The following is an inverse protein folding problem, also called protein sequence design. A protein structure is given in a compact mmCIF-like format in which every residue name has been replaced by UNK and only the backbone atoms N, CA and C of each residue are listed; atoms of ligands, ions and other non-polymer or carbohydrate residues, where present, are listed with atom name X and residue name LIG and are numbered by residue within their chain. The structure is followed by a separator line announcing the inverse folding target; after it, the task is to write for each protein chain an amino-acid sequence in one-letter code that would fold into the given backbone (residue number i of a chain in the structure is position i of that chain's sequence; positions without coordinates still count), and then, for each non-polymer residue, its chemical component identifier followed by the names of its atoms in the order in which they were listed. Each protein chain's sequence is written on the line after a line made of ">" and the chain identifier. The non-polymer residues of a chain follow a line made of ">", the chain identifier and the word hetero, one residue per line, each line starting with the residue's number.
data_IF_474241738528
#
_entry.id   IF_474241738528
#
_cell.length_a   1.000
_cell.length_b   1.000
_cell.length_c   1.000
_cell.angle_alpha   90.00
_cell.angle_beta   90.00
_cell.angle_gamma   90.00
#
_symmetry.space_group_name_H-M   'P 1'
#
loop_
_entity.id
_entity.type
_entity.pdbx_description
1 polymer ?
#
# COMPACT_ATOMS: atom_id res chain seq x y z
N UNK A 1 23.04 -26.91 1.23
CA UNK A 1 22.57 -24.95 0.98
C UNK A 1 22.74 -24.65 -0.93
N UNK A 2 21.97 -25.38 -1.65
CA UNK A 2 22.15 -25.54 -3.00
C UNK A 2 22.78 -24.13 -3.71
N UNK A 3 24.08 -24.27 -4.84
CA UNK A 3 24.54 -22.68 -5.26
C UNK A 3 23.14 -22.18 -6.16
N UNK A 4 22.18 -22.91 -6.09
CA UNK A 4 21.15 -22.69 -7.15
C UNK A 4 20.60 -21.48 -6.36
N UNK A 5 20.14 -21.23 -5.10
CA UNK A 5 19.32 -20.56 -4.07
C UNK A 5 20.71 -19.01 -4.21
N UNK A 6 21.51 -18.92 -4.34
CA UNK A 6 22.64 -17.25 -4.83
C UNK A 6 21.96 -16.93 -5.43
N UNK A 7 21.86 -15.64 -5.20
CA UNK A 7 22.23 -14.63 -6.20
C UNK A 7 22.93 -14.30 -6.96
N UNK A 8 22.47 -14.11 -8.14
CA UNK A 8 24.09 -13.88 -9.76
C UNK A 8 25.20 -13.22 -8.99
N UNK A 9 24.93 -11.91 -8.71
CA UNK A 9 26.72 -11.18 -7.86
C UNK A 9 27.09 -12.36 -6.88
N UNK A 10 26.17 -12.57 -5.74
CA UNK A 10 26.90 -13.90 -4.78
C UNK A 10 28.03 -15.37 -5.48
N UNK A 11 26.68 -15.93 -6.49
CA UNK A 11 27.40 -16.81 -7.26
C UNK A 11 28.51 -16.32 -7.96
N UNK A 12 28.53 -15.06 -8.32
CA UNK A 12 30.14 -14.37 -9.43
C UNK A 12 31.18 -14.09 -8.01
N UNK A 13 30.59 -13.85 -7.19
CA UNK A 13 32.11 -13.51 -5.88
C UNK A 13 32.51 -14.62 -4.99
N UNK A 14 31.42 -15.78 -5.59
CA UNK A 14 31.90 -16.94 -4.98
C UNK A 14 32.81 -17.68 -5.74
N UNK A 15 32.30 -18.09 -7.09
CA UNK A 15 33.06 -18.00 -8.36
C UNK A 15 34.57 -17.53 -8.20
N UNK A 16 34.90 -15.82 -7.76
CA UNK A 16 35.97 -15.28 -7.88
C UNK A 16 36.42 -15.59 -6.78
N UNK A 17 36.17 -15.73 -5.94
CA UNK A 17 36.88 -16.52 -4.50
C UNK A 17 37.32 -17.40 -4.63
N UNK A 18 36.59 -18.77 -5.00
CA UNK A 18 37.20 -20.39 -5.67
C UNK A 18 38.48 -20.35 -6.74
N UNK A 19 38.37 -19.29 -7.28
CA UNK A 19 39.19 -18.75 -8.34
C UNK A 19 40.67 -18.67 -7.98
N UNK A 20 40.33 -17.38 -6.98
CA UNK A 20 41.11 -16.97 -5.92
C UNK A 20 41.90 -18.06 -5.30
N UNK A 21 41.62 -19.01 -5.00
CA UNK A 21 41.72 -20.03 -3.82
C UNK A 21 42.22 -20.92 -4.87
N UNK A 22 41.78 -21.33 -5.99
CA UNK A 22 42.81 -22.15 -6.86
C UNK A 22 43.65 -21.18 -6.92
N UNK A 23 44.03 -20.30 -7.67
CA UNK A 23 45.26 -19.49 -8.37
C UNK A 23 46.27 -19.36 -7.31
N UNK A 24 45.86 -19.10 -5.50
CA UNK A 24 46.47 -18.93 -4.87
C UNK A 24 47.13 -20.62 -4.29
N UNK A 25 46.40 -21.84 -4.19
CA UNK A 25 47.22 -22.65 -4.27
C UNK A 25 47.79 -23.31 -5.22
N UNK A 26 47.80 -23.26 -7.09
CA UNK A 26 48.65 -23.21 -7.44
C UNK A 26 50.05 -22.51 -7.57
N UNK A 27 49.90 -21.29 -7.16
CA UNK A 27 51.02 -20.50 -6.41
C UNK A 27 51.93 -21.16 -5.48
N UNK A 28 50.86 -21.67 -4.25
CA UNK A 28 51.96 -22.55 -3.34
C UNK A 28 52.90 -23.31 -3.80
N UNK A 29 51.94 -24.24 -4.16
CA UNK A 29 52.64 -25.50 -5.03
C UNK A 29 53.94 -24.87 -6.12
N UNK A 30 54.01 -23.99 -6.88
CA UNK A 30 54.90 -23.70 -7.25
C UNK A 30 55.87 -22.90 -6.43
N UNK A 31 55.60 -21.98 -5.65
CA UNK A 31 56.94 -21.99 -4.87
C UNK A 31 57.14 -23.06 -4.40
N UNK A 32 56.64 -23.75 -3.48
CA UNK A 32 57.05 -24.89 -2.76
C UNK A 32 57.99 -25.79 -3.70
N UNK A 33 57.53 -26.13 -5.31
CA UNK A 33 58.44 -26.53 -6.38
C UNK A 33 59.69 -25.88 -6.56
N UNK A 34 59.77 -24.73 -6.11
CA UNK A 34 61.18 -23.69 -6.44
C UNK A 34 62.12 -23.63 -5.03
N UNK A 35 60.88 -23.86 -3.82
CA UNK A 35 61.99 -24.01 -2.59
C UNK A 35 62.76 -25.31 -2.45
N UNK A 36 62.11 -26.55 -3.33
CA UNK A 36 62.55 -28.24 -3.48
C UNK A 36 63.65 -28.22 -4.19
N UNK A 37 63.69 -27.66 -5.16
CA UNK A 37 64.54 -27.57 -6.77
C UNK A 37 65.64 -26.26 -6.56
N UNK A 38 66.01 -25.06 -5.68
CA UNK A 38 66.85 -24.17 -6.06
C UNK A 38 67.89 -24.21 -4.57
N UNK A 39 69.54 -24.12 -5.45
CA UNK A 39 70.79 -23.88 -4.46
C UNK A 39 70.69 -22.29 -4.83
N UNK A 40 71.35 -22.08 -4.07
CA UNK A 40 72.03 -20.81 -3.25
C UNK A 40 72.10 -19.40 -4.38
N UNK A 41 71.47 -18.54 -3.80
CA UNK A 41 72.48 -17.00 -3.44
C UNK A 41 71.63 -15.88 -3.46
N UNK A 42 71.57 -14.56 -2.97
CA UNK A 42 71.07 -13.67 -2.35
C UNK A 42 70.50 -12.27 -3.08
N UNK A 43 69.51 -12.23 -3.33
CA UNK A 43 69.21 -10.50 -3.87
C UNK A 43 68.37 -9.44 -2.56
N UNK A 44 68.78 -8.87 -1.88
CA UNK A 44 68.54 -7.40 -1.29
C UNK A 44 67.15 -6.87 -1.36
N UNK A 45 66.29 -6.37 -0.21
CA UNK A 45 64.99 -5.72 0.28
C UNK A 45 65.01 -4.81 -0.21
N UNK A 46 63.62 -3.85 -0.50
CA UNK A 46 63.72 -2.39 -0.27
C UNK A 46 62.55 -2.55 1.01
N UNK A 47 62.08 -1.39 1.56
CA UNK A 47 61.86 -1.47 2.97
C UNK A 47 60.32 -1.16 2.73
N UNK A 48 59.14 -2.14 3.34
CA UNK A 48 57.55 -1.54 3.70
C UNK A 48 57.89 -0.41 4.55
N UNK A 49 57.74 0.63 4.66
CA UNK A 49 56.69 1.37 5.38
C UNK A 49 56.03 2.87 4.75
N UNK A 50 55.39 3.28 5.29
CA UNK A 50 53.93 3.64 5.27
C UNK A 50 53.42 3.58 3.82
N UNK A 51 51.78 3.31 4.29
CA UNK A 51 50.81 4.03 3.96
C UNK A 51 49.23 3.42 4.71
N UNK A 52 49.75 3.51 6.25
CA UNK A 52 48.11 3.28 7.19
C UNK A 52 47.90 4.48 8.10
N UNK A 53 48.13 5.66 7.36
CA UNK A 53 46.98 6.44 8.71
C UNK A 53 46.94 7.89 7.84
N UNK A 54 45.55 7.48 6.61
CA UNK A 54 44.70 8.51 6.50
C UNK A 54 43.53 8.24 5.78
N UNK A 55 42.50 7.92 6.96
CA UNK A 55 41.21 8.21 6.27
C UNK A 55 40.70 7.90 7.65
N UNK A 56 40.57 8.15 8.36
CA UNK A 56 39.01 8.60 9.42
C UNK A 56 38.29 9.90 8.99
N UNK A 57 37.32 9.94 8.88
CA UNK A 57 36.14 10.96 8.62
C UNK A 57 35.63 10.93 7.51
N UNK A 58 33.93 11.14 7.65
CA UNK A 58 32.89 11.15 6.58
C UNK A 58 32.33 9.90 6.60
N UNK A 59 31.20 9.64 7.01
CA UNK A 59 30.00 10.36 7.06
C UNK A 59 29.09 10.33 8.34
N UNK A 60 28.65 11.25 9.35
CA UNK A 60 27.88 11.53 10.35
C UNK A 60 26.67 12.21 9.83
N UNK A 61 25.90 11.32 9.02
CA UNK A 61 24.26 11.73 8.68
C UNK A 61 23.40 12.24 9.83
N UNK A 62 23.29 12.96 10.96
CA UNK A 62 22.89 13.40 12.21
C UNK A 62 21.52 13.02 11.25
N UNK A 63 20.19 12.41 11.35
CA UNK A 63 18.99 12.59 11.19
C UNK A 63 18.49 13.44 12.12
N UNK A 64 18.19 14.70 11.25
CA UNK A 64 17.53 15.80 12.04
C UNK A 64 15.92 14.82 11.83
N UNK A 65 16.12 14.31 13.18
CA UNK A 65 13.89 13.93 13.19
C UNK A 65 13.33 15.09 13.43
N UNK A 66 12.27 15.35 12.22
CA UNK A 66 11.36 16.47 12.59
C UNK A 66 10.53 15.60 13.63
N UNK A 67 10.28 16.18 14.93
CA UNK A 67 9.50 15.82 15.89
C UNK A 67 7.81 16.07 15.44
N UNK A 68 7.77 14.86 14.62
CA UNK A 68 6.50 15.62 14.35
C UNK A 68 5.12 14.62 15.55
N UNK A 69 4.98 15.71 15.75
CA UNK A 69 3.60 15.33 16.85
C UNK A 69 2.57 14.14 16.37
N UNK A 70 2.91 13.20 16.71
CA UNK A 70 1.81 11.62 16.61
C UNK A 70 0.84 11.45 17.37
N UNK A 71 -0.85 12.29 16.44
CA UNK A 71 -1.89 11.83 16.83
C UNK A 71 -2.34 10.39 16.11
N UNK A 72 -2.74 10.08 16.97
CA UNK A 72 -3.21 8.53 16.39
C UNK A 72 -4.72 8.68 16.59
N UNK A 73 -5.39 8.25 15.67
CA UNK A 73 -7.18 7.96 15.85
C UNK A 73 -7.41 6.55 15.96
N UNK A 74 -8.59 5.99 16.76
CA UNK A 74 -9.43 4.68 16.79
C UNK A 74 -10.77 4.70 17.00
N UNK A 75 -11.60 3.66 16.53
CA UNK A 75 -12.81 3.92 17.18
C UNK A 75 -13.18 2.47 17.75
N UNK A 76 -13.63 2.57 18.87
CA UNK A 76 -13.58 1.03 19.97
C UNK A 76 -15.01 0.79 19.20
N UNK A 77 -14.51 -0.58 19.19
CA UNK A 77 -15.29 -1.59 18.29
C UNK A 77 -16.28 -2.34 19.02
N UNK A 78 -16.50 -2.13 20.80
CA UNK A 78 -17.55 -2.25 20.93
C UNK A 78 -18.52 -1.06 21.59
N UNK A 79 -18.03 0.37 21.65
CA UNK A 79 -18.57 1.20 22.04
C UNK A 79 -19.04 2.24 20.84
N UNK A 80 -18.27 2.17 19.95
CA UNK A 80 -18.15 2.84 18.65
C UNK A 80 -18.28 4.68 19.14
N UNK A 81 -17.07 4.75 20.40
CA UNK A 81 -16.03 5.89 20.76
C UNK A 81 -15.10 6.46 19.79
N UNK A 82 -14.91 7.60 19.57
CA UNK A 82 -13.62 7.96 19.20
C UNK A 82 -12.71 8.05 20.54
N UNK A 83 -11.70 7.65 20.08
CA UNK A 83 -10.08 7.50 21.17
C UNK A 83 -9.26 8.01 19.98
N UNK A 84 -8.57 9.29 20.74
CA UNK A 84 -7.31 9.51 20.35
C UNK A 84 -5.89 9.44 21.03
N UNK A 85 -4.93 9.21 20.71
CA UNK A 85 -4.16 8.67 21.14
C UNK A 85 -2.99 10.19 21.10
N UNK A 86 -2.67 11.30 21.85
CA UNK A 86 -1.72 12.52 21.83
C UNK A 86 -0.46 12.14 22.55
N UNK A 87 0.84 12.84 21.72
CA UNK A 87 2.05 12.61 22.55
C UNK A 87 2.15 12.89 24.31
N UNK A 88 1.56 13.83 24.26
CA UNK A 88 1.77 14.40 26.05
C UNK A 88 0.77 13.30 27.02
N UNK A 89 0.43 12.26 26.51
CA UNK A 89 -0.07 10.98 27.49
C UNK A 89 -0.53 9.85 26.58
N UNK A 90 0.94 9.06 26.91
CA UNK A 90 0.38 7.33 26.06
C UNK A 90 -0.80 6.52 26.79
N UNK A 91 -1.57 6.77 25.91
CA UNK A 91 -2.91 6.25 26.47
C UNK A 91 -4.12 6.51 25.39
N UNK A 92 -4.67 5.80 25.39
CA UNK A 92 -6.18 6.00 24.38
C UNK A 92 -7.14 6.61 25.03
N UNK A 93 -7.60 8.00 24.86
CA UNK A 93 -8.26 8.63 25.52
C UNK A 93 -9.40 9.35 24.57
N UNK A 94 -10.91 9.32 25.41
CA UNK A 94 -12.13 9.76 24.78
C UNK A 94 -12.15 11.16 24.07
N UNK A 95 -13.02 11.19 23.04
CA UNK A 95 -12.57 12.61 22.21
C UNK A 95 -14.51 13.54 22.64
N UNK A 96 -14.24 14.31 23.09
CA UNK A 96 -14.98 15.26 23.49
C UNK A 96 -15.89 15.70 22.31
N UNK A 97 -17.00 15.71 22.75
CA UNK A 97 -18.08 16.61 21.55
C UNK A 97 -18.14 17.81 21.70
N UNK A 98 -17.60 18.39 22.17
CA UNK A 98 -17.61 19.91 22.57
C UNK A 98 -16.87 20.23 20.94
N UNK A 99 -17.49 21.24 20.62
CA UNK A 99 -16.59 22.47 19.48
C UNK A 99 -16.35 21.49 18.25
N UNK A 100 -17.10 19.92 18.27
CA UNK A 100 -17.19 19.38 16.88
C UNK A 100 -17.50 20.25 15.87
N UNK A 101 -16.66 19.59 14.55
CA UNK A 101 -17.76 20.29 13.73
C UNK A 101 -17.39 19.31 12.29
N UNK A 102 -17.87 19.76 11.38
CA UNK A 102 -18.14 18.42 10.18
C UNK A 102 -16.95 18.30 9.40
N UNK A 103 -16.03 18.91 9.50
CA UNK A 103 -14.86 19.47 8.55
C UNK A 103 -13.46 18.47 8.83
N UNK A 104 -13.62 18.76 10.77
CA UNK A 104 -13.00 17.79 11.79
C UNK A 104 -13.19 16.39 11.56
N UNK A 105 -14.50 16.01 11.74
CA UNK A 105 -15.24 14.25 11.54
C UNK A 105 -14.41 13.79 10.45
N UNK A 106 -15.07 14.78 9.32
CA UNK A 106 -14.07 14.00 7.93
C UNK A 106 -12.92 13.72 7.76
N UNK A 107 -12.10 14.81 8.31
CA UNK A 107 -10.61 14.54 8.29
C UNK A 107 -10.28 13.16 9.16
N UNK A 108 -10.82 13.51 10.16
CA UNK A 108 -10.71 11.87 11.62
C UNK A 108 -10.78 10.88 10.63
N UNK A 109 -11.99 11.02 10.33
CA UNK A 109 -12.76 9.98 9.32
C UNK A 109 -12.04 9.36 8.24
N UNK A 110 -10.82 10.25 7.36
CA UNK A 110 -9.89 9.95 6.56
C UNK A 110 -8.71 9.34 7.10
N UNK A 111 -8.08 9.65 8.50
CA UNK A 111 -7.35 9.37 8.69
C UNK A 111 -7.29 7.92 9.91
N UNK A 112 -8.81 7.39 9.65
CA UNK A 112 -9.20 6.03 9.94
C UNK A 112 -9.17 4.98 8.46
N UNK A 113 -8.99 5.74 7.43
CA UNK A 113 -8.80 4.87 6.46
C UNK A 113 -10.12 4.92 5.87
N UNK A 114 -11.28 5.62 5.73
CA UNK A 114 -12.44 5.86 5.46
C UNK A 114 -12.47 6.98 5.16
N UNK A 115 -13.73 6.51 3.17
CA UNK A 115 -13.85 8.12 2.53
C UNK A 115 -14.66 9.20 2.82
N UNK A 116 -15.66 8.40 3.87
CA UNK A 116 -16.57 9.88 3.84
C UNK A 116 -17.37 9.56 5.55
N UNK A 117 -17.70 10.96 6.31
CA UNK A 117 -18.04 11.00 7.58
C UNK A 117 -19.84 10.67 7.10
N UNK A 118 -20.56 9.57 7.40
CA UNK A 118 -21.93 9.91 7.49
C UNK A 118 -22.20 10.09 7.90
N UNK A 119 -22.39 9.80 9.77
CA UNK A 119 -22.73 10.52 11.04
C UNK A 119 -21.94 10.37 12.29
N UNK A 120 -22.05 11.67 12.71
CA UNK A 120 -21.37 12.06 13.89
C UNK A 120 -22.52 12.03 15.01
N UNK A 121 -22.30 12.31 16.24
CA UNK A 121 -23.28 12.65 17.39
C UNK A 121 -22.46 12.19 18.59
N UNK A 122 -22.39 13.52 19.58
CA UNK A 122 -22.02 13.08 21.00
C UNK A 122 -22.90 12.35 21.86
N UNK A 123 -22.96 11.32 22.48
CA UNK A 123 -23.43 10.25 23.57
C UNK A 123 -23.01 10.86 24.79
N UNK A 124 -24.00 10.37 25.74
CA UNK A 124 -23.45 10.33 27.40
C UNK A 124 -22.89 9.00 27.48
N UNK A 125 -21.88 8.97 28.22
CA UNK A 125 -21.11 8.00 28.87
C UNK A 125 -21.48 6.97 29.45
N UNK A 126 -22.85 7.31 30.51
CA UNK A 126 -23.64 6.58 31.40
C UNK A 126 -24.52 6.00 30.50
N UNK A 127 -24.97 6.15 29.45
CA UNK A 127 -25.21 5.52 27.92
C UNK A 127 -24.55 4.51 27.52
N UNK A 128 -23.23 4.29 27.15
CA UNK A 128 -22.46 3.37 26.76
C UNK A 128 -21.49 2.97 27.92
N UNK A 129 -21.63 1.77 28.06
CA UNK A 129 -21.07 1.26 29.71
C UNK A 129 -19.46 1.00 29.71
N UNK A 130 -18.84 1.90 29.52
CA UNK A 130 -17.66 2.09 29.44
C UNK A 130 -16.93 2.71 31.29
N UNK A 131 -15.60 2.19 31.19
CA UNK A 131 -14.86 2.23 32.62
C UNK A 131 -15.10 3.52 32.95
N UNK A 132 -15.09 4.12 34.20
CA UNK A 132 -15.32 5.56 34.64
C UNK A 132 -14.00 5.61 35.11
N UNK A 133 -12.62 5.56 34.53
CA UNK A 133 -11.27 6.21 34.49
C UNK A 133 -10.27 6.84 33.61
N UNK A 134 -11.11 6.97 32.19
CA UNK A 134 -10.83 7.30 31.19
C UNK A 134 -10.42 9.11 31.57
N UNK A 135 -8.77 9.33 30.55
CA UNK A 135 -8.75 10.98 30.63
C UNK A 135 -9.69 11.27 29.13
N UNK A 136 -10.11 12.45 28.69
CA UNK A 136 -10.22 13.26 27.01
C UNK A 136 -9.48 13.98 26.96
N UNK A 137 -10.04 13.83 25.69
CA UNK A 137 -9.17 15.08 24.91
C UNK A 137 -10.61 15.81 24.39
N UNK A 138 -10.04 17.00 24.43
CA UNK A 138 -10.83 18.18 23.89
C UNK A 138 -10.34 19.06 22.85
N UNK A 139 -11.14 19.51 21.57
CA UNK A 139 -10.92 20.14 20.24
C UNK A 139 -10.04 21.97 20.78
N UNK A 140 -9.20 22.48 20.87
CA UNK A 140 -8.90 23.60 21.24
C UNK A 140 -9.37 24.89 20.13
N UNK A 141 -9.98 25.91 20.21
CA UNK A 141 -9.87 26.79 19.66
C UNK A 141 -8.59 27.70 19.25
N UNK A 142 -7.89 27.45 18.05
CA UNK A 142 -6.73 28.46 17.52
C UNK A 142 -5.37 28.17 17.45
N UNK A 143 -5.45 27.31 17.16
CA UNK A 143 -3.80 26.82 16.83
C UNK A 143 -3.40 25.57 16.31
N UNK A 144 -2.95 26.57 14.68
CA UNK A 144 -2.65 26.00 13.59
C UNK A 144 -3.70 25.01 12.83
N UNK A 145 -3.47 25.02 11.39
CA UNK A 145 -4.63 23.99 10.92
C UNK A 145 -4.22 22.88 10.58
N UNK A 146 -3.65 22.18 11.03
CA UNK A 146 -3.49 21.09 11.16
C UNK A 146 -3.76 20.29 12.51
N UNK A 147 -3.95 18.69 11.86
CA UNK A 147 -4.97 17.97 13.35
C UNK A 147 -4.19 17.47 14.08
N UNK A 148 -3.16 17.78 14.33
CA UNK A 148 -1.99 17.34 15.34
C UNK A 148 -2.34 18.62 16.29
N UNK A 149 -2.34 19.40 16.06
CA UNK A 149 -2.41 20.81 17.33
C UNK A 149 -3.61 21.06 17.84
N UNK A 150 -4.82 20.58 17.45
CA UNK A 150 -6.37 20.74 18.17
C UNK A 150 -6.42 19.64 19.00
N UNK A 151 -5.47 18.70 19.66
CA UNK A 151 -5.92 18.30 21.01
C UNK A 151 -5.25 18.90 21.88
N UNK A 152 -6.39 18.66 22.75
CA UNK A 152 -5.53 18.78 24.38
C UNK A 152 -6.10 18.11 25.23
N UNK A 153 -5.54 17.35 26.51
CA UNK A 153 -5.87 16.28 27.40
C UNK A 153 -6.72 17.23 28.29
N UNK A 154 -7.96 16.74 29.29
CA UNK A 154 -8.56 17.16 30.18
C UNK A 154 -8.74 15.75 30.74
N UNK A 155 -9.27 16.18 31.82
CA UNK A 155 -10.24 15.06 33.00
C UNK A 155 -11.41 15.29 32.51
N UNK A 156 -12.31 15.61 32.15
CA UNK A 156 -13.40 16.22 32.10
C UNK A 156 -13.93 16.77 30.62
N UNK A 157 -15.12 16.38 30.03
CA UNK A 157 -15.60 16.99 29.24
C UNK A 157 -16.97 17.78 29.53
N UNK A 158 -17.08 18.85 28.60
CA UNK A 158 -17.80 20.25 29.04
C UNK A 158 -19.24 19.80 28.48
N UNK A 159 -19.73 18.56 29.14
CA UNK A 159 -21.60 18.55 27.87
C UNK A 159 -21.57 16.93 27.94
N UNK A 160 -22.52 16.62 27.02
CA UNK A 160 -22.75 15.09 26.78
C UNK A 160 -21.22 14.27 26.55
N UNK A 161 -20.63 13.40 27.78
CA UNK A 161 -19.36 13.38 27.51
C UNK A 161 -18.46 12.29 27.04
N UNK A 162 -19.04 11.82 25.05
CA UNK A 162 -18.09 11.53 24.28
C UNK A 162 -18.37 11.48 23.05
N UNK A 163 -18.40 11.62 22.14
CA UNK A 163 -18.29 11.44 20.67
C UNK A 163 -18.88 10.24 19.51
N UNK A 164 -19.96 9.84 19.85
CA UNK A 164 -20.09 8.68 19.12
C UNK A 164 -19.61 8.59 17.78
N UNK A 165 -18.72 8.16 17.38
CA UNK A 165 -18.35 8.13 15.72
C UNK A 165 -18.89 6.81 15.26
N UNK A 166 -20.03 6.86 14.60
CA UNK A 166 -20.74 5.95 13.96
C UNK A 166 -19.92 6.34 11.64
N UNK A 167 -19.11 5.29 11.70
CA UNK A 167 -18.60 5.44 10.37
C UNK A 167 -19.11 4.45 9.67
N UNK A 168 -20.14 5.00 8.62
CA UNK A 168 -21.27 4.34 7.67
C UNK A 168 -20.11 4.02 6.16
N UNK A 169 -18.78 3.75 7.01
CA UNK A 169 -18.20 2.44 6.01
C UNK A 169 -17.97 1.20 6.76
N UNK A 170 -18.90 0.44 6.87
CA UNK A 170 -18.19 -1.29 6.72
C UNK A 170 -17.45 -1.52 5.96
N UNK A 171 -16.31 -0.89 6.06
CA UNK A 171 -15.50 -1.52 4.78
C UNK A 171 -14.83 -2.59 5.52
N UNK A 172 -13.63 -3.19 4.82
CA UNK A 172 -12.56 -4.15 5.22
C UNK A 172 -12.95 -5.47 5.58
N UNK A 173 -14.57 -5.48 5.75
CA UNK A 173 -15.31 -6.54 6.52
C UNK A 173 -15.52 -7.78 5.73
N UNK A 174 -15.23 -9.00 5.89
CA UNK A 174 -15.61 -10.40 5.09
C UNK A 174 -15.94 -11.46 6.18
N UNK A 175 -16.82 -12.42 5.16
CA UNK A 175 -17.18 -13.52 5.85
C UNK A 175 -16.31 -14.66 6.41
N UNK A 176 -16.06 -15.20 7.76
CA UNK A 176 -15.18 -15.70 8.36
C UNK A 176 -15.47 -17.28 7.44
N UNK A 177 -15.93 -17.34 6.69
CA UNK A 177 -16.82 -18.85 6.83
C UNK A 177 -15.92 -20.24 6.01
N UNK A 178 -14.41 -19.52 5.83
CA UNK A 178 -13.50 -20.94 5.23
C UNK A 178 -11.70 -20.31 5.65
N UNK A 179 -11.42 -21.50 5.82
CA UNK A 179 -9.36 -21.93 6.09
C UNK A 179 -9.22 -23.16 5.22
N UNK A 180 -8.60 -22.33 4.32
CA UNK A 180 -7.89 -23.14 3.36
C UNK A 180 -6.50 -22.71 3.20
N UNK A 181 -5.81 -23.30 2.99
CA UNK A 181 -4.09 -23.29 2.81
C UNK A 181 -3.12 -23.71 1.43
N UNK A 182 -2.80 -22.74 1.02
CA UNK A 182 -2.33 -22.52 -0.62
C UNK A 182 -2.74 -22.96 -2.02
N UNK A 183 -3.17 -21.43 -2.11
CA UNK A 183 -3.13 -20.84 -3.79
C UNK A 183 -4.41 -21.75 -4.45
N UNK A 184 -5.63 -21.49 -3.81
CA UNK A 184 -7.05 -22.02 -4.23
C UNK A 184 -7.59 -21.18 -4.26
N UNK A 185 -8.78 -21.62 -5.23
CA UNK A 185 -10.54 -20.65 -5.31
C UNK A 185 -11.03 -20.15 -4.31
N UNK A 186 -11.48 -18.86 -4.75
CA UNK A 186 -11.61 -18.24 -3.60
C UNK A 186 -13.69 -18.60 -3.45
N UNK A 187 -13.77 -18.90 -2.37
CA UNK A 187 -15.24 -18.86 -2.30
C UNK A 187 -16.10 -17.11 -2.19
N UNK A 188 -17.32 -17.66 -2.62
CA UNK A 188 -18.14 -16.01 -3.23
C UNK A 188 -18.34 -15.59 -1.55
N UNK A 189 -17.67 -14.01 -1.52
CA UNK A 189 -17.91 -12.96 -0.37
C UNK A 189 -17.13 -13.37 0.69
N UNK A 190 -15.87 -13.83 0.37
CA UNK A 190 -14.84 -13.85 0.93
C UNK A 190 -13.33 -12.34 0.34
N UNK A 191 -13.70 -11.85 -0.66
CA UNK A 191 -12.79 -10.95 -1.10
C UNK A 191 -13.88 -9.85 -2.01
N UNK A 192 -14.90 -9.57 -0.72
CA UNK A 192 -16.12 -8.64 -1.59
C UNK A 192 -16.08 -7.80 -2.14
N UNK A 193 -14.75 -6.94 -2.04
CA UNK A 193 -13.91 -5.71 -2.22
C UNK A 193 -13.87 -6.59 -4.10
N UNK A 194 -13.24 -7.34 -4.22
CA UNK A 194 -12.63 -7.67 -5.95
C UNK A 194 -13.96 -7.44 -6.60
N UNK A 195 -13.02 -7.03 -7.36
CA UNK A 195 -14.08 -6.66 -9.45
C UNK A 195 -12.98 -7.51 -10.48
N UNK A 196 -13.94 -7.29 -10.91
CA UNK A 196 -13.65 -7.85 -12.32
C UNK A 196 -13.53 -6.55 -13.50
N UNK A 197 -12.76 -5.93 -13.74
CA UNK A 197 -12.90 -4.91 -15.19
C UNK A 197 -12.84 -5.88 -16.38
N UNK A 198 -13.84 -5.02 -16.60
CA UNK A 198 -14.06 -5.73 -18.37
C UNK A 198 -13.95 -4.42 -19.48
N UNK A 199 -13.38 -4.47 -20.30
CA UNK A 199 -13.22 -3.73 -22.17
C UNK A 199 -13.82 -4.84 -23.13
N UNK A 200 -15.05 -3.61 -23.72
CA UNK A 200 -15.52 -4.71 -24.94
C UNK A 200 -16.02 -6.28 -24.63
N UNK A 201 -16.96 -6.65 -23.23
CA UNK A 201 -16.88 -8.17 -23.19
C UNK A 201 -15.89 -8.90 -22.75
N UNK A 202 -14.27 -8.57 -22.56
CA UNK A 202 -13.32 -8.96 -21.73
C UNK A 202 -12.72 -8.33 -21.12
N UNK A 203 -12.89 -9.71 -19.60
CA UNK A 203 -11.75 -9.12 -18.34
C UNK A 203 -10.31 -8.67 -19.29
N UNK A 204 -10.04 -7.43 -18.55
CA UNK A 204 -8.43 -6.74 -18.76
C UNK A 204 -8.08 -7.08 -17.92
N UNK A 205 -8.64 -6.87 -16.31
CA UNK A 205 -8.22 -6.05 -15.14
C UNK A 205 -8.56 -6.24 -14.08
N UNK A 206 -8.27 -6.65 -12.91
CA UNK A 206 -8.63 -6.09 -11.27
C UNK A 206 -9.24 -5.31 -10.75
N UNK A 207 -9.49 -4.66 -10.02
CA UNK A 207 -10.22 -3.89 -9.19
C UNK A 207 -10.70 -3.73 -7.69
N UNK A 208 -10.06 -3.03 -6.96
CA UNK A 208 -10.98 -3.23 -5.60
C UNK A 208 -12.52 -2.12 -5.62
N UNK A 209 -13.16 -2.41 -4.96
CA UNK A 209 -14.25 -1.27 -4.40
C UNK A 209 -13.92 -0.89 -2.89
N UNK A 210 -13.56 0.98 -3.07
CA UNK A 210 -13.68 1.62 -2.03
C UNK A 210 -14.31 2.44 -1.46
N UNK A 211 -15.88 2.67 -2.15
CA UNK A 211 -17.25 2.94 -1.73
C UNK A 211 -17.92 2.43 -2.87
N UNK A 212 -19.43 2.77 -2.49
CA UNK A 212 -20.85 2.09 -3.05
C UNK A 212 -20.36 2.77 -4.88
N UNK A 213 -19.99 3.94 -5.11
CA UNK A 213 -19.60 3.70 -6.47
C UNK A 213 -18.23 4.02 -6.85
N UNK A 214 -17.28 3.73 -6.29
CA UNK A 214 -16.19 3.79 -6.57
C UNK A 214 -15.07 2.85 -6.74
N UNK A 215 -14.15 2.10 -7.79
CA UNK A 215 -13.40 1.40 -7.68
C UNK A 215 -11.95 1.73 -7.86
N UNK A 216 -10.77 1.46 -7.48
CA UNK A 216 -9.65 1.72 -7.34
C UNK A 216 -9.18 0.42 -8.22
N UNK A 217 -8.43 1.07 -9.02
CA UNK A 217 -7.48 0.00 -10.06
C UNK A 217 -6.04 0.37 -10.65
N UNK A 218 -5.36 -0.17 -10.99
CA UNK A 218 -3.86 0.21 -11.96
C UNK A 218 -4.32 1.61 -12.97
N UNK A 219 -3.61 2.54 -13.25
CA UNK A 219 -3.24 3.30 -14.17
C UNK A 219 -3.34 2.70 -15.51
N UNK A 220 -2.19 1.89 -15.75
CA UNK A 220 -1.84 1.08 -16.78
C UNK A 220 -2.97 0.04 -17.54
N UNK A 221 -4.32 0.01 -16.56
CA UNK A 221 -5.50 -1.13 -17.22
C UNK A 221 -6.04 0.22 -17.66
N UNK A 222 -6.01 1.52 -17.97
CA UNK A 222 -7.02 2.23 -18.46
C UNK A 222 -6.09 3.40 -19.19
N UNK A 223 -4.79 3.19 -19.33
CA UNK A 223 -3.91 4.46 -19.44
C UNK A 223 -3.96 4.13 -20.71
N UNK A 224 -3.21 2.96 -21.74
CA UNK A 224 -2.91 2.66 -22.84
C UNK A 224 -3.73 2.91 -24.03
N UNK A 225 -5.34 2.56 -23.58
CA UNK A 225 -6.40 2.53 -24.02
C UNK A 225 -6.63 4.43 -24.28
N UNK A 226 -5.98 4.97 -25.17
CA UNK A 226 -6.05 6.47 -25.81
C UNK A 226 -7.39 7.05 -26.02
N UNK A 227 -8.39 5.64 -25.81
CA UNK A 227 -9.92 5.86 -26.37
C UNK A 227 -10.30 5.08 -26.72
N UNK A 228 -10.98 4.07 -25.36
CA UNK A 228 -12.28 3.55 -24.56
C UNK A 228 -12.98 4.71 -24.66
N UNK A 229 -13.67 4.42 -25.29
CA UNK A 229 -15.59 5.37 -24.53
C UNK A 229 -15.50 4.74 -23.13
N UNK A 230 -16.03 5.56 -22.62
CA UNK A 230 -15.95 5.09 -20.81
C UNK A 230 -17.56 3.88 -20.94
N UNK A 231 -18.04 4.20 -21.99
CA UNK A 231 -19.59 3.04 -22.40
C UNK A 231 -18.52 1.90 -22.85
N UNK A 232 -17.63 1.23 -23.35
CA UNK A 232 -16.70 0.21 -23.31
C UNK A 232 -16.71 -0.52 -21.95
N UNK A 233 -16.64 0.05 -20.73
CA UNK A 233 -16.45 -0.27 -19.54
C UNK A 233 -17.54 -1.09 -18.65
N UNK A 234 -17.14 -2.12 -17.92
CA UNK A 234 -18.32 -2.54 -17.45
C UNK A 234 -17.51 -3.42 -15.87
N UNK A 235 -17.94 -2.86 -14.70
CA UNK A 235 -17.32 -3.35 -13.69
C UNK A 235 -18.28 -4.77 -12.98
N UNK A 236 -18.00 -5.43 -12.63
CA UNK A 236 -18.32 -6.60 -12.50
C UNK A 236 -17.74 -6.42 -10.71
N UNK A 237 -18.75 -6.78 -9.87
CA UNK A 237 -18.76 -7.22 -8.64
C UNK A 237 -19.54 -8.02 -7.57
N UNK A 238 -19.03 -8.77 -6.76
CA UNK A 238 -20.06 -9.97 -6.13
C UNK A 238 -19.76 -11.47 -6.94
N UNK A 239 -18.79 -11.80 -7.72
CA UNK A 239 -18.71 -12.61 -8.69
C UNK A 239 -17.13 -13.26 -8.38
N UNK A 240 -17.65 -14.81 -8.65
CA UNK A 240 -16.65 -15.91 -8.40
C UNK A 240 -16.15 -16.12 -9.88
N UNK A 241 -16.87 -16.74 -10.49
CA UNK A 241 -16.80 -17.10 -11.97
C UNK A 241 -17.13 -15.87 -13.12
N UNK A 242 -16.24 -16.37 -14.36
CA UNK A 242 -16.44 -15.20 -15.17
C UNK A 242 -17.18 -15.17 -16.19
N UNK A 243 -17.82 -16.52 -16.24
CA UNK A 243 -18.43 -17.41 -17.22
C UNK A 243 -20.27 -17.78 -17.07
N UNK A 244 -20.51 -16.96 -15.63
CA UNK A 244 -21.85 -16.94 -15.23
C UNK A 244 -22.44 -15.86 -15.09
N UNK A 245 -21.85 -14.50 -15.45
CA UNK A 245 -22.51 -13.20 -15.58
C UNK A 245 -22.64 -12.50 -16.42
N UNK A 246 -24.07 -12.52 -17.05
CA UNK A 246 -25.06 -11.70 -18.11
C UNK A 246 -24.26 -10.22 -18.09
N UNK A 247 -24.21 -9.91 -18.96
CA UNK A 247 -23.40 -8.77 -19.69
C UNK A 247 -24.00 -7.30 -19.10
N UNK A 248 -25.36 -7.49 -18.82
CA UNK A 248 -26.73 -6.81 -18.31
C UNK A 248 -26.44 -6.84 -16.70
N UNK A 249 -26.01 -7.29 -16.11
CA UNK A 249 -25.04 -7.37 -14.62
C UNK A 249 -24.10 -6.86 -14.62
N UNK A 250 -23.58 -6.42 -15.35
CA UNK A 250 -22.22 -5.24 -15.30
C UNK A 250 -22.79 -4.01 -14.79
N UNK A 251 -21.76 -2.99 -14.06
CA UNK A 251 -22.14 -2.03 -13.39
C UNK A 251 -21.40 -1.18 -14.51
N UNK A 252 -22.45 -0.42 -15.08
CA UNK A 252 -21.28 1.04 -16.27
C UNK A 252 -20.66 2.18 -14.79
N UNK A 253 -19.60 2.14 -16.58
CA UNK A 253 -18.88 3.20 -16.20
C UNK A 253 -19.23 4.82 -16.00
N UNK A 254 -18.85 5.60 -15.08
CA UNK A 254 -19.31 7.12 -16.06
C UNK A 254 -18.68 8.01 -15.82
N UNK A 255 -17.14 7.55 -15.33
CA UNK A 255 -15.78 8.59 -15.22
C UNK A 255 -14.53 7.47 -15.29
N UNK A 256 -13.71 7.49 -15.85
CA UNK A 256 -12.16 6.81 -15.32
C UNK A 256 -11.23 7.80 -15.00
N UNK A 257 -10.86 8.07 -13.75
CA UNK A 257 -9.54 8.99 -14.21
C UNK A 257 -8.27 8.08 -13.51
N UNK A 258 -7.41 8.36 -14.23
CA UNK A 258 -6.05 7.81 -13.74
C UNK A 258 -4.67 8.82 -13.33
N UNK A 259 -3.88 8.51 -12.27
CA UNK A 259 -3.35 9.25 -11.57
C UNK A 259 -2.69 10.27 -13.09
N UNK A 260 -2.53 11.94 -12.81
CA UNK A 260 -1.77 12.47 -14.41
C UNK A 260 -0.62 12.39 -14.53
N UNK A 261 0.26 11.94 -13.02
CA UNK A 261 2.18 11.90 -13.01
C UNK A 261 2.04 10.11 -14.07
N UNK A 262 1.45 9.46 -13.94
CA UNK A 262 1.36 7.78 -14.58
C UNK A 262 2.41 8.00 -15.44
N UNK A 263 3.39 7.35 -15.62
CA UNK A 263 4.53 7.07 -16.36
C UNK A 263 4.72 5.78 -16.65
N UNK A 264 4.18 5.09 -17.80
CA UNK A 264 3.88 4.08 -18.64
C UNK A 264 5.56 3.25 -18.81
N UNK A 265 6.59 4.02 -18.49
CA UNK A 265 7.88 3.46 -18.84
C UNK A 265 8.33 3.08 -17.20
N UNK A 266 8.40 3.65 -16.43
CA UNK A 266 8.68 3.53 -14.59
C UNK A 266 6.96 2.73 -14.18
N UNK A 267 6.00 2.70 -14.47
CA UNK A 267 5.02 2.11 -13.72
C UNK A 267 4.93 2.69 -12.76
N UNK A 268 5.41 4.23 -12.83
CA UNK A 268 5.21 4.95 -11.20
C UNK A 268 3.92 5.85 -11.47
N UNK A 269 3.31 6.48 -9.74
CA UNK A 269 2.33 6.58 -9.67
C UNK A 269 0.82 5.52 -10.80
N UNK A 270 0.98 4.51 -10.62
CA UNK A 270 0.25 3.54 -11.39
C UNK A 270 -1.44 3.29 -10.44
N UNK A 271 -1.89 4.28 -10.89
CA UNK A 271 -2.96 3.83 -9.96
C UNK A 271 -4.25 4.69 -10.52
N UNK A 272 -5.52 4.83 -10.95
CA UNK A 272 -6.76 5.20 -11.51
C UNK A 272 -8.05 4.96 -10.39
N UNK A 273 -8.90 5.62 -10.58
CA UNK A 273 -10.11 5.52 -10.27
C UNK A 273 -11.17 5.27 -11.27
N UNK A 274 -12.55 4.80 -10.55
CA UNK A 274 -13.70 4.42 -11.52
C UNK A 274 -14.53 5.10 -11.12
N UNK A 275 -15.56 5.64 -11.67
CA UNK A 275 -16.76 6.18 -10.80
C UNK A 275 -17.93 5.48 -11.54
N UNK A 276 -18.46 4.77 -10.91
CA UNK A 276 -19.89 4.13 -11.91
C UNK A 276 -21.19 4.79 -11.81
N UNK A 277 -21.71 4.19 -12.89
CA UNK A 277 -23.06 5.31 -13.02
C UNK A 277 -24.13 4.99 -12.18
N UNK A 278 -23.68 3.93 -11.02
CA UNK A 278 -25.20 3.75 -10.31
C UNK A 278 -23.90 3.56 -8.92
N UNK A 279 -24.40 3.41 -7.83
CA UNK A 279 -24.24 2.86 -6.75
C UNK A 279 -24.27 1.43 -6.92
N UNK A 280 -22.85 0.17 -6.45
CA UNK A 280 -23.28 -0.83 -5.63
C UNK A 280 -24.16 -1.17 -4.79
N UNK A 281 -24.90 -2.09 -4.56
CA UNK A 281 -25.71 -2.85 -3.27
C UNK A 281 -24.89 -4.01 -2.52
N UNK A 282 -24.58 -2.64 -1.03
CA UNK A 282 -23.39 -3.49 -0.26
C UNK A 282 -24.21 -4.56 -0.05
N UNK A 283 -23.59 -5.80 0.12
CA UNK A 283 -24.16 -7.41 0.45
C UNK A 283 -22.80 -8.22 1.10
N UNK A 284 -23.34 -9.60 1.41
CA UNK A 284 -22.34 -10.46 1.56
C UNK A 284 -21.07 -10.91 0.82
N UNK A 285 -21.24 -10.21 -0.15
CA UNK A 285 -20.49 -10.89 -1.35
C UNK A 285 -19.88 -9.44 -1.93
N UNK A 286 -20.29 -8.12 -1.64
CA UNK A 286 -20.04 -6.98 -2.46
C UNK A 286 -19.99 -5.95 -1.14
N UNK A 287 -18.75 -5.50 -0.79
CA UNK A 287 -18.45 -4.67 0.33
C UNK A 287 -17.00 -3.85 -0.25
N UNK A 288 -16.72 -2.62 0.40
CA UNK A 288 -15.58 -1.68 0.60
C UNK A 288 -14.81 -2.24 1.27
N UNK A 289 -13.30 -2.72 0.60
CA UNK A 289 -12.09 -2.72 1.81
C UNK A 289 -11.89 -1.31 2.12
N UNK A 290 -11.09 -1.10 3.46
CA UNK A 290 -10.63 0.24 3.66
C UNK A 290 -9.61 0.06 2.78
N UNK A 291 -9.01 2.08 3.20
CA UNK A 291 -8.07 2.27 2.52
C UNK A 291 -7.18 2.06 3.86
N UNK A 292 -5.59 2.46 4.27
CA UNK A 292 -4.78 2.63 4.89
C UNK A 292 -5.12 3.62 5.48
N UNK A 293 -4.42 3.66 7.12
CA UNK A 293 -4.59 4.34 8.01
C UNK A 293 -3.34 5.72 7.22
N UNK A 294 -3.10 7.12 7.52
CA UNK A 294 -2.39 7.86 7.19
C UNK A 294 -1.18 7.45 8.23
N UNK A 295 0.07 7.31 7.85
CA UNK A 295 1.06 6.93 8.15
C UNK A 295 1.69 5.85 8.85
N UNK A 296 0.53 4.73 8.16
CA UNK A 296 0.72 2.99 8.49
C UNK A 296 1.95 2.36 7.83
N UNK A 297 2.63 2.21 8.40
CA UNK A 297 3.68 1.38 8.24
C UNK A 297 3.02 -0.38 8.35
N UNK A 298 2.83 -1.24 7.63
CA UNK A 298 2.84 -2.56 7.58
C UNK A 298 3.85 -3.28 7.77
N UNK A 299 4.41 -3.61 8.83
CA UNK A 299 5.97 -4.16 9.19
C UNK A 299 6.30 -5.23 7.75
N UNK A 300 7.26 -5.44 7.15
CA UNK A 300 8.00 -6.62 6.93
C UNK A 300 8.01 -8.14 7.35
N UNK A 301 7.36 -9.01 6.21
CA UNK A 301 7.03 -10.09 6.54
C UNK A 301 5.76 -10.33 6.91
N UNK A 302 4.84 -9.12 6.77
CA UNK A 302 3.35 -9.69 6.91
C UNK A 302 2.74 -10.23 5.87
N UNK A 303 2.04 -11.00 6.51
CA UNK A 303 1.38 -11.56 5.48
C UNK A 303 0.10 -10.83 5.04
N UNK A 304 0.12 -10.96 4.18
CA UNK A 304 -1.19 -10.06 2.49
C UNK A 304 -1.84 -10.98 2.21
N UNK A 305 -3.07 -10.72 1.53
CA UNK A 305 -3.39 -11.24 0.46
C UNK A 305 -3.94 -10.78 -0.65
N UNK A 306 -3.39 -11.40 -2.35
CA UNK A 306 -3.49 -11.34 -3.37
C UNK A 306 -4.90 -12.11 -3.92
N UNK A 307 -5.76 -11.29 -4.61
CA UNK A 307 -7.12 -11.98 -5.20
C UNK A 307 -6.89 -11.78 -6.47
N UNK A 308 -7.27 -12.69 -7.50
CA UNK A 308 -7.71 -12.31 -8.93
C UNK A 308 -8.00 -13.59 -9.75
N UNK A 309 -8.42 -13.25 -11.02
CA UNK A 309 -8.28 -14.27 -12.32
C UNK A 309 -7.34 -13.84 -13.40
N UNK A 310 -6.71 -13.57 -12.80
CA UNK A 310 -4.41 -13.60 -13.48
C UNK A 310 -4.49 -15.42 -13.68
N UNK A 311 -3.29 -15.13 -14.88
CA UNK A 311 -3.00 -16.88 -15.54
C UNK A 311 -2.49 -17.37 -14.27
N UNK A 312 -2.27 -18.20 -13.99
CA UNK A 312 -1.55 -19.14 -13.15
C UNK A 312 -0.31 -19.98 -13.77
N UNK A 313 0.10 -19.59 -14.52
CA UNK A 313 1.62 -20.03 -15.73
C UNK A 313 1.84 -18.81 -16.05
N UNK A 314 3.31 -18.79 -16.35
CA UNK A 314 3.67 -17.84 -17.01
C UNK A 314 3.67 -17.69 -18.75
N UNK A 315 3.90 -19.53 -19.18
CA UNK A 315 3.27 -19.58 -19.93
C UNK A 315 1.87 -19.17 -20.52
N UNK A 316 1.68 -18.38 -21.69
CA UNK A 316 0.39 -17.93 -21.73
C UNK A 316 -0.46 -19.24 -22.39
N UNK A 317 -1.12 -20.04 -21.53
CA UNK A 317 -1.39 -21.76 -21.78
C UNK A 317 -2.85 -21.24 -21.63
N UNK A 318 -3.22 -20.96 -22.52
CA UNK A 318 -5.03 -21.06 -23.00
C UNK A 318 -6.01 -20.78 -22.59
N UNK A 319 -6.19 -20.44 -21.10
CA UNK A 319 -7.41 -20.29 -20.64
C UNK A 319 -7.57 -19.56 -19.37
N UNK A 320 -8.09 -18.03 -19.10
CA UNK A 320 -8.37 -17.51 -17.93
C UNK A 320 -8.76 -18.61 -17.26
N UNK A 321 -8.53 -18.11 -15.54
CA UNK A 321 -8.92 -18.71 -14.91
C UNK A 321 -10.56 -18.72 -14.76
N UNK A 322 -11.14 -19.64 -14.83
CA UNK A 322 -12.63 -19.71 -14.73
C UNK A 322 -13.34 -18.75 -13.02
N UNK A 323 -12.38 -19.60 -12.16
CA UNK A 323 -12.55 -19.04 -11.01
C UNK A 323 -11.57 -18.10 -10.23
N UNK A 324 -11.81 -17.22 -9.37
CA UNK A 324 -11.11 -16.42 -8.55
C UNK A 324 -10.67 -16.99 -7.58
N UNK A 325 -9.02 -16.99 -7.83
CA UNK A 325 -7.96 -17.59 -6.73
C UNK A 325 -7.70 -16.24 -5.90
N UNK A 326 -7.29 -16.89 -4.93
CA UNK A 326 -6.44 -16.36 -3.43
C UNK A 326 -5.20 -16.81 -3.37
N UNK A 327 -4.02 -16.22 -2.73
CA UNK A 327 -2.56 -16.41 -1.90
C UNK A 327 -2.59 -15.48 -1.36
N UNK A 328 -1.61 -16.15 -0.61
CA UNK A 328 -1.49 -15.17 0.78
C UNK A 328 0.86 -14.70 0.09
N UNK A 329 0.90 -13.78 0.64
CA UNK A 329 2.36 -13.37 0.30
C UNK A 329 2.76 -12.12 1.37
N UNK A 330 4.26 -12.70 1.58
CA UNK A 330 4.68 -11.49 2.71
C UNK A 330 5.07 -10.28 2.05
N UNK A 331 5.15 -9.30 2.87
CA UNK A 331 5.24 -8.17 2.22
C UNK A 331 7.11 -7.90 2.50
N UNK A 332 7.99 -7.28 1.27
CA UNK A 332 9.47 -7.23 1.26
C UNK A 332 9.54 -6.07 1.70
N UNK A 333 10.59 -5.76 2.58
CA UNK A 333 11.44 -4.24 2.27
C UNK A 333 11.88 -3.79 1.18
N UNK A 334 11.01 -2.13 1.31
CA UNK A 334 12.14 -1.82 0.10
C UNK A 334 13.25 -1.76 -0.24
N UNK A 335 14.17 -2.00 0.96
CA UNK A 335 15.60 -1.76 1.02
C UNK A 335 16.30 -3.35 0.42
N UNK A 336 15.37 -4.34 0.22
CA UNK A 336 15.83 -5.32 -0.22
C UNK A 336 15.64 -5.79 -1.65
N UNK A 337 13.85 -5.26 -1.38
CA UNK A 337 13.13 -5.58 -3.29
C UNK A 337 14.36 -4.42 -4.31
N UNK A 338 14.80 -3.63 -4.15
CA UNK A 338 15.59 -2.50 -4.67
C UNK A 338 17.45 -2.88 -4.76
N UNK A 339 17.32 -3.83 -3.99
CA UNK A 339 19.02 -5.03 -4.00
C UNK A 339 19.31 -4.89 -4.99
N UNK A 340 20.84 -5.34 -5.29
CA UNK A 340 21.17 -6.09 -6.31
C UNK A 340 20.78 -7.39 -6.99
N UNK A 341 19.99 -7.65 -5.64
CA UNK A 341 20.25 -9.14 -5.87
C UNK A 341 18.26 -9.72 -6.53
N UNK A 342 17.71 -8.12 -6.67
CA UNK A 342 16.04 -8.30 -7.06
C UNK A 342 16.12 -7.23 -8.34
N UNK A 343 15.68 -5.99 -7.76
CA UNK A 343 14.92 -5.12 -9.06
C UNK A 343 16.04 -4.23 -8.94
N UNK A 344 17.26 -4.10 -8.70
CA UNK A 344 18.75 -3.19 -8.81
C UNK A 344 18.10 -2.12 -8.95
N UNK A 345 17.74 -1.35 -7.85
CA UNK A 345 17.14 0.07 -8.04
C UNK A 345 16.13 0.58 -8.69
N UNK A 346 15.14 -0.33 -9.41
CA UNK A 346 13.90 0.13 -10.19
C UNK A 346 12.86 0.52 -9.51
N UNK A 347 12.55 0.09 -8.15
CA UNK A 347 11.44 0.45 -7.67
C UNK A 347 11.75 2.30 -7.09
N UNK A 348 10.18 2.90 -7.24
CA UNK A 348 10.29 4.29 -6.54
C UNK A 348 9.39 4.37 -5.53
N UNK A 349 9.77 5.01 -4.31
CA UNK A 349 9.04 5.39 -3.13
C UNK A 349 7.61 5.10 -2.98
N UNK A 350 6.75 5.19 -4.58
CA UNK A 350 5.82 4.95 -4.17
C UNK A 350 5.31 3.64 -4.63
N UNK A 351 6.17 2.50 -4.62
CA UNK A 351 6.02 0.73 -4.82
C UNK A 351 6.46 0.69 -3.52
N UNK A 352 5.73 -0.67 -3.42
CA UNK A 352 6.15 -2.03 -2.52
C UNK A 352 6.27 -3.45 -2.94
N UNK A 353 6.90 -4.37 -2.44
CA UNK A 353 6.93 -5.76 -3.04
C UNK A 353 6.22 -6.42 -2.60
N UNK A 354 5.80 -7.41 -2.15
CA UNK A 354 5.26 -8.62 -1.98
C UNK A 354 5.58 -10.02 -2.89
N UNK A 355 5.62 -10.88 -1.88
CA UNK A 355 6.19 -12.46 -2.28
C UNK A 355 7.02 -13.39 -1.64
N UNK A 356 7.13 -14.29 -2.36
CA UNK A 356 8.28 -15.19 -1.57
C UNK A 356 9.54 -15.06 -2.66
N UNK A 357 10.45 -15.34 -1.98
CA UNK A 357 12.25 -15.23 -2.62
C UNK A 357 12.57 -15.91 -3.21
N UNK A 358 12.02 -17.25 -3.15
CA UNK A 358 11.67 -18.84 -3.86
C UNK A 358 10.96 -18.69 -5.05
N UNK A 359 10.10 -17.80 -5.22
CA UNK A 359 8.97 -17.68 -6.73
C UNK A 359 7.70 -18.78 -5.92
N UNK A 360 7.45 -18.66 -6.74
CA UNK A 360 5.69 -19.72 -7.22
C UNK A 360 4.74 -19.37 -6.95
N UNK A 361 4.82 -18.23 -5.82
CA UNK A 361 3.22 -17.66 -5.57
C UNK A 361 3.70 -16.08 -5.51
N UNK A 362 2.73 -15.29 -6.66
CA UNK A 362 2.78 -13.91 -7.35
C UNK A 362 1.06 -13.96 -7.93
N UNK A 363 0.82 -12.61 -7.81
CA UNK A 363 -0.03 -12.16 -8.63
C UNK A 363 0.46 -12.22 -10.75
N UNK A 364 -0.28 -12.39 -11.48
CA UNK A 364 0.73 -12.50 -12.39
C UNK A 364 -0.44 -11.94 -13.87
N UNK A 365 -0.43 -12.00 -14.56
CA UNK A 365 -1.05 -10.85 -16.17
C UNK A 365 -2.59 -10.80 -15.63
N UNK A 366 -3.17 -10.31 -15.89
CA UNK A 366 -4.87 -9.95 -16.14
C UNK A 366 -5.36 -9.76 -14.15
N UNK A 367 -4.02 -10.17 -13.33
CA UNK A 367 -4.40 -9.33 -11.62
C UNK A 367 -4.02 -8.64 -11.69
N UNK A 368 -3.72 -7.41 -12.44
CA UNK A 368 -3.24 -6.09 -12.44
C UNK A 368 -4.46 -5.35 -12.62
N UNK A 369 -4.00 -4.31 -11.31
CA UNK A 369 -4.88 -3.69 -11.13
C UNK A 369 -6.08 -3.71 -9.40
N UNK A 370 -6.01 -5.33 -9.37
CA UNK A 370 -6.62 -6.13 -8.00
C UNK A 370 -6.01 -5.49 -6.87
N UNK A 371 -6.59 -6.23 -5.98
CA UNK A 371 -5.98 -5.95 -4.32
C UNK A 371 -4.88 -6.61 -4.42
N UNK A 372 -3.83 -5.83 -3.25
CA UNK A 372 -3.06 -6.49 -2.18
C UNK A 372 -3.74 -5.80 -0.09
N UNK A 373 -4.44 -6.70 -0.18
CA UNK A 373 -4.66 -6.51 1.29
C UNK A 373 -4.31 -6.77 2.40
N UNK A 374 -3.83 -6.45 3.74
CA UNK A 374 -3.19 -6.99 4.99
C UNK A 374 -4.57 -6.63 5.69
N UNK A 375 -4.62 -7.31 7.07
CA UNK A 375 -5.46 -7.28 8.08
C UNK A 375 -4.94 -6.43 8.96
N UNK A 376 -5.82 -5.83 9.53
CA UNK A 376 -4.93 -4.89 10.68
C UNK A 376 -6.17 -4.94 11.86
N UNK A 377 -5.58 -5.73 12.62
CA UNK A 377 -6.78 -6.25 13.93
C UNK A 377 -8.03 -6.78 13.51
N UNK A 378 -9.25 -6.75 13.65
CA UNK A 378 -10.67 -7.25 12.50
C UNK A 378 -10.11 -6.59 11.11
N UNK A 379 -9.74 -5.70 10.86
CA UNK A 379 -9.94 -4.58 9.53
C UNK A 379 -9.15 -5.06 8.62
N UNK A 380 -9.83 -5.79 7.23
CA UNK A 380 -8.48 -5.83 5.50
C UNK A 380 -8.60 -4.26 5.26
N UNK A 381 -7.27 -3.88 4.94
CA UNK A 381 -6.92 -2.55 3.82
C UNK A 381 -6.45 -3.36 3.34
N UNK A 382 -6.51 -2.18 1.91
CA UNK A 382 -6.05 -2.19 0.32
C UNK A 382 -3.91 -1.59 0.59
N UNK A 383 -3.51 -2.29 0.73
CA UNK A 383 -2.35 -2.20 1.15
C UNK A 383 -1.58 -1.39 0.01
N UNK A 384 -1.87 -2.33 -1.22
CA UNK A 384 -1.21 -2.44 -2.79
C UNK A 384 -2.30 -2.75 -3.78
N UNK A 385 -2.22 -2.40 -4.83
CA UNK A 385 -2.77 -2.54 -6.38
C UNK A 385 -1.95 -3.13 -7.26
N UNK A 386 -2.05 -4.51 -7.41
CA UNK A 386 -1.28 -5.20 -8.54
C UNK A 386 -0.70 -4.06 -9.72
N UNK A 387 0.57 -3.91 -9.92
CA UNK A 387 1.43 -3.26 -11.11
C UNK A 387 1.79 -3.71 -11.99
N UNK A 388 2.99 -4.75 -11.56
CA UNK A 388 4.20 -5.04 -12.70
C UNK A 388 4.74 -6.25 -12.05
N UNK A 389 5.73 -6.99 -12.39
CA UNK A 389 7.08 -8.04 -11.59
C UNK A 389 7.30 -8.65 -13.13
N UNK A 390 9.27 -9.27 -12.50
CA UNK A 390 9.46 -9.44 -13.74
C UNK A 390 8.69 -11.43 -14.04
N UNK A 391 8.51 -11.66 -15.12
CA UNK A 391 7.61 -12.99 -14.76
C UNK A 391 6.27 -12.88 -13.99
N UNK A 392 6.35 -14.26 -13.72
CA UNK A 392 5.47 -14.28 -12.36
C UNK A 392 5.78 -15.83 -11.33
N UNK A 393 5.63 -15.50 -10.07
CA UNK A 393 6.26 -16.40 -9.43
C UNK A 393 7.81 -16.68 -9.79
N UNK A 394 8.60 -15.94 -10.32
CA UNK A 394 10.12 -15.74 -10.46
C UNK A 394 10.82 -16.51 -9.28
N UNK A 395 11.66 -17.04 -9.04
CA UNK A 395 12.51 -16.56 -7.74
C UNK A 395 13.42 -15.18 -7.57
N UNK A 396 13.40 -14.35 -6.91
CA UNK A 396 14.01 -13.08 -6.08
C UNK A 396 13.31 -12.18 -6.85
N UNK A 397 12.03 -12.12 -7.93
CA UNK A 397 11.33 -11.58 -8.67
C UNK A 397 10.00 -11.65 -8.33
N UNK A 398 9.32 -10.81 -7.17
CA UNK A 398 7.91 -10.81 -6.20
C UNK A 398 7.67 -9.56 -7.03
N UNK A 399 6.24 -9.98 -7.24
CA UNK A 399 5.53 -8.68 -7.45
C UNK A 399 5.87 -7.42 -6.99
N UNK A 400 5.43 -6.51 -8.13
CA UNK A 400 5.34 -5.02 -7.40
C UNK A 400 4.39 -4.16 -7.57
N UNK A 401 3.83 -3.66 -6.54
CA UNK A 401 2.66 -2.89 -6.26
C UNK A 401 2.71 -1.28 -6.17
N UNK A 402 1.79 -1.09 -6.34
CA UNK A 402 1.25 0.54 -5.89
C UNK A 402 0.86 0.57 -4.36
N UNK A 403 1.84 1.87 -3.91
CA UNK A 403 1.84 1.59 -1.98
C UNK A 403 0.49 2.90 -1.88
N UNK A 404 -0.43 2.04 -1.54
CA UNK A 404 -1.65 3.43 -1.48
C UNK A 404 -1.73 4.19 -0.39
N UNK A 405 -0.89 4.17 0.31
CA UNK A 405 -0.73 4.79 1.22
C UNK A 405 -0.37 6.25 0.67
N UNK A 406 0.81 5.87 -0.28
CA UNK A 406 1.63 7.72 -0.83
C UNK A 406 0.43 8.25 -2.07
N UNK A 407 -1.03 7.92 -1.97
CA UNK A 407 -1.64 8.05 -3.15
C UNK A 407 -3.04 8.63 -2.30
N UNK A 408 -3.61 8.21 -0.67
CA UNK A 408 -4.19 8.91 0.04
C UNK A 408 -5.38 10.44 -0.44
N UNK A 409 -3.88 11.46 -0.04
CA UNK A 409 -4.37 12.61 -0.73
C UNK A 409 -5.07 12.83 -2.35
N UNK A 410 -4.42 12.19 -3.00
CA UNK A 410 -5.27 12.29 -4.38
C UNK A 410 -6.42 11.04 -4.46
N UNK A 411 -6.44 10.42 -3.87
CA UNK A 411 -7.92 9.26 -3.93
C UNK A 411 -9.30 10.38 -2.86
N UNK A 412 -8.86 10.39 -2.24
CA UNK A 412 -9.98 11.22 -1.43
C UNK A 412 -10.50 13.13 -2.06
N UNK A 413 -9.54 13.48 -2.74
CA UNK A 413 -9.39 14.67 -3.47
C UNK A 413 -10.28 14.32 -4.72
N UNK A 414 -10.29 13.26 -5.49
CA UNK A 414 -11.00 12.72 -6.48
C UNK A 414 -12.08 12.45 -5.78
N UNK A 415 -12.59 11.72 -5.31
CA UNK A 415 -13.79 11.18 -4.80
C UNK A 415 -14.63 12.39 -4.16
N UNK A 416 -14.34 13.57 -3.26
CA UNK A 416 -14.99 14.50 -2.96
C UNK A 416 -14.93 15.49 -4.30
N UNK A 417 -14.17 15.69 -5.40
CA UNK A 417 -14.25 16.74 -6.39
C UNK A 417 -16.10 16.22 -7.10
N UNK A 418 -16.41 14.61 -6.90
CA UNK A 418 -17.18 14.17 -7.74
C UNK A 418 -18.41 14.26 -7.02
N UNK A 419 -18.57 14.32 -5.44
CA UNK A 419 -19.29 13.69 -4.60
C UNK A 419 -20.30 15.13 -4.42
N UNK A 420 -19.95 16.57 -4.82
CA UNK A 420 -20.91 17.63 -4.33
C UNK A 420 -21.59 17.61 -5.93
N UNK A 421 -22.56 16.81 -5.89
CA UNK A 421 -23.57 17.19 -7.35
C UNK A 421 -24.41 18.28 -6.52
N UNK A 422 -24.16 19.80 -6.55
CA UNK A 422 -25.01 20.50 -5.84
C UNK A 422 -23.91 22.02 -5.50
N UNK A 423 -23.61 22.70 -6.81
CA UNK A 423 -22.73 23.71 -6.68
C UNK A 423 -22.33 24.53 -5.40
N UNK A 424 -20.57 23.91 -5.42
CA UNK A 424 -20.32 25.75 -4.58
C UNK A 424 -18.66 25.43 -5.25
N UNK A 425 -18.29 26.22 -5.91
CA UNK A 425 -16.82 26.90 -6.11
C UNK A 425 -16.31 26.33 -4.92
N UNK A 426 -15.19 25.37 -4.60
CA UNK A 426 -13.93 25.74 -3.95
C UNK A 426 -12.74 25.17 -4.59
N UNK A 427 -12.07 26.39 -4.78
CA UNK A 427 -10.70 26.76 -5.77
C UNK A 427 -10.11 27.21 -4.40
N UNK A 428 -8.63 26.04 -3.73
CA UNK A 428 -7.58 26.31 -3.02
C UNK A 428 -6.33 26.96 -4.24
N UNK A 429 -6.42 27.52 -4.59
CA UNK A 429 -4.99 28.63 -4.77
C UNK A 429 -4.89 29.51 -4.04
N UNK A 430 -3.38 29.17 -3.08
CA UNK A 430 -2.91 30.61 -2.46
C UNK A 430 -1.60 30.94 -2.66
N UNK A 431 -1.64 31.10 -3.73
CA UNK A 431 -0.01 31.91 -3.84
C UNK A 431 -0.24 33.69 -4.08
N UNK A 432 -0.32 34.00 -2.79
CA UNK A 432 -0.26 35.86 -3.15
C UNK A 432 1.19 35.91 -4.10
N UNK A 433 1.40 36.07 -5.13
CA UNK A 433 2.21 37.77 -5.06
C UNK A 433 1.90 38.60 -6.03
N UNK A 434 1.35 39.82 -4.90
CA UNK A 434 0.79 41.14 -5.17
C UNK A 434 2.26 41.53 -5.95
N UNK A 435 1.63 41.98 -7.45
CA UNK A 435 2.81 43.01 -8.12
C UNK A 435 1.62 43.81 -8.64
N UNK A 436 1.95 44.89 -7.92
CA UNK A 436 1.27 46.40 -8.04
C UNK A 436 2.22 46.55 -9.51
N UNK A 437 1.77 46.68 -10.93
CA UNK A 437 2.38 48.03 -11.76
C UNK A 437 1.07 48.60 -12.71
N UNK A 438 1.16 49.84 -12.81
CA UNK A 438 -0.10 51.16 -13.29
C UNK A 438 0.31 50.62 -14.96
N UNK A 439 -0.85 50.86 -15.81
CA UNK A 439 -0.87 52.17 -16.66
C UNK A 439 -1.13 51.43 -17.60
N UNK A 440 -2.36 52.34 -18.76
CA UNK A 440 -3.04 52.86 -19.85
C UNK A 440 -4.10 52.03 -20.19
#
# INVERSE_FOLDING_TARGET
>A
MSLENLCPIKRCLLLLGAIGLLAGAAIGMWLLGLYLLGDSSPLSKPPLDQWLKQRAGLWGHASVGANCHQVSFRINTGSFLLEVQVESRPGWLLACHERWNLSLGTLICRQLGYLQLAHHKGVNLTDVKVNDTQDFVQIVPNQKSIIEDVWQVRWWCLGAPGSRFSPFAECGLRSTAARIVGGSDAPLGRWPWQVSLYLNSRHVCGGSVVAHDWIITAAHCVHNYRRPQVSSWLVFAGIIAHVSVPQQAGAAVEKIIYHPRYDDRSHDYDIALMKLTAPLNFSNAIRAVCLPLYHQDFPHGTHCWISGWGYTTPEHGEQLQEMLKEAIVPLISSKKCISSCMYFGELTPRMLCAGYLDGKVDACQADSGGPLVCQDELTWRLVGIVSWGTGCGEPNYPGVYTKVAEFLDWIYQIIELTGCGGRHHLYCTRTDTILHDQSK
#
